data_IF_205047640213
#
_entry.id   IF_205047640213
#
_cell.length_a   1.000
_cell.length_b   1.000
_cell.length_c   1.000
_cell.angle_alpha   90.00
_cell.angle_beta   90.00
_cell.angle_gamma   90.00
#
_symmetry.space_group_name_H-M   'P 1'
#
loop_
_entity.id
_entity.type
_entity.pdbx_description
1 polymer ?
#
# COMPACT_ATOMS: atom_id res chain seq x y z
N UNK A 1 -18.80 29.94 13.53
CA UNK A 1 -16.88 29.82 13.43
C UNK A 1 -16.61 31.52 12.85
N UNK A 2 -15.11 32.25 13.62
CA UNK A 2 -14.99 33.41 13.01
C UNK A 2 -13.93 32.95 11.46
N UNK A 3 -13.86 33.96 10.15
CA UNK A 3 -13.35 33.44 9.32
C UNK A 3 -12.09 33.43 9.23
N UNK A 4 -11.42 33.95 10.14
CA UNK A 4 -9.75 33.41 10.47
C UNK A 4 -9.58 32.03 10.93
N UNK A 5 -10.33 31.64 11.13
CA UNK A 5 -10.47 30.24 12.45
C UNK A 5 -10.85 29.45 11.09
N UNK A 6 -11.77 29.51 10.31
CA UNK A 6 -11.90 28.85 8.94
C UNK A 6 -10.81 28.51 8.04
N UNK A 7 -10.13 29.78 7.58
CA UNK A 7 -8.90 29.72 7.14
C UNK A 7 -7.92 28.84 7.56
N UNK A 8 -7.55 29.04 8.87
CA UNK A 8 -6.83 28.46 9.64
C UNK A 8 -6.88 26.30 9.56
N UNK A 9 -8.17 26.24 9.56
CA UNK A 9 -8.85 24.87 9.31
C UNK A 9 -8.64 24.47 7.95
N UNK A 10 -8.57 25.65 7.18
CA UNK A 10 -8.56 24.93 5.55
C UNK A 10 -6.97 24.60 5.23
N UNK A 11 -6.05 25.94 5.86
CA UNK A 11 -4.87 25.39 5.79
C UNK A 11 -3.60 24.18 6.22
N UNK A 12 -4.69 23.90 7.55
CA UNK A 12 -4.12 23.08 7.94
C UNK A 12 -4.77 21.56 7.33
N UNK A 13 -5.71 21.61 6.89
CA UNK A 13 -6.53 20.83 6.01
C UNK A 13 -5.71 20.05 4.71
N UNK A 14 -5.13 21.50 4.04
CA UNK A 14 -3.74 21.52 2.86
C UNK A 14 -2.96 21.08 3.75
N UNK A 15 -2.06 21.19 4.53
CA UNK A 15 -1.00 20.32 5.04
C UNK A 15 -1.22 18.67 5.42
N UNK A 16 -2.21 18.56 5.87
CA UNK A 16 -2.34 17.08 6.30
C UNK A 16 -2.45 16.09 5.29
N UNK A 17 -2.81 16.82 3.81
CA UNK A 17 -3.65 16.44 2.18
C UNK A 17 -2.17 16.26 1.90
N UNK A 18 -1.54 17.54 2.03
CA UNK A 18 -0.18 16.95 1.38
C UNK A 18 0.91 15.87 2.06
N UNK A 19 0.74 15.70 3.19
CA UNK A 19 1.58 14.59 4.05
C UNK A 19 1.07 12.98 3.53
N UNK A 20 -0.27 13.31 3.25
CA UNK A 20 -1.39 12.04 2.70
C UNK A 20 -0.63 11.88 1.49
N UNK A 21 -0.54 13.13 0.50
CA UNK A 21 0.00 12.78 -0.68
C UNK A 21 1.18 11.97 -0.94
N UNK A 22 1.96 12.66 0.14
CA UNK A 22 3.65 12.48 0.31
C UNK A 22 4.01 10.77 0.62
N UNK A 23 3.17 10.65 1.74
CA UNK A 23 3.19 9.01 2.24
C UNK A 23 2.29 8.35 1.10
N UNK A 24 1.67 8.37 0.21
CA UNK A 24 0.86 7.46 -0.60
C UNK A 24 2.13 7.39 -1.95
N UNK A 25 3.11 8.63 -2.18
CA UNK A 25 3.90 8.16 -3.34
C UNK A 25 5.16 7.31 -2.54
N UNK A 26 5.08 7.96 -1.40
CA UNK A 26 6.32 6.61 -0.73
C UNK A 26 5.80 5.07 -0.44
N UNK A 27 4.35 4.83 -0.31
CA UNK A 27 4.18 3.69 -0.45
C UNK A 27 4.26 2.97 -2.05
N UNK A 28 4.15 3.77 -3.00
CA UNK A 28 3.95 3.20 -4.49
C UNK A 28 5.71 2.71 -4.86
N UNK A 29 6.54 3.69 -3.93
CA UNK A 29 7.73 2.97 -4.43
C UNK A 29 8.57 2.12 -3.14
N UNK A 30 7.77 1.90 -2.11
CA UNK A 30 7.81 0.78 -1.46
C UNK A 30 7.64 -0.62 -2.10
N UNK A 31 5.86 -0.41 -2.79
CA UNK A 31 5.45 -1.80 -2.90
C UNK A 31 6.79 -2.03 -4.40
N UNK A 32 7.02 -1.56 -5.12
CA UNK A 32 7.53 -1.48 -6.41
C UNK A 32 9.08 -2.41 -5.56
N UNK A 33 9.71 -1.53 -4.47
CA UNK A 33 11.02 -2.49 -4.13
C UNK A 33 10.33 -3.83 -2.97
N UNK A 34 9.35 -3.95 -3.23
CA UNK A 34 8.98 -4.98 -1.81
C UNK A 34 9.51 -5.10 -0.30
N UNK A 35 9.50 -3.96 0.25
CA UNK A 35 10.01 -3.55 1.20
C UNK A 35 8.75 -3.58 2.34
N UNK A 36 7.89 -4.78 2.25
CA UNK A 36 6.97 -4.63 3.38
C UNK A 36 7.61 -4.16 5.05
N UNK A 37 8.21 -4.26 5.38
CA UNK A 37 8.83 -3.45 6.75
C UNK A 37 7.93 -1.68 6.74
N UNK A 38 8.80 -1.55 5.85
CA UNK A 38 8.76 0.00 5.79
C UNK A 38 7.09 0.20 5.23
N UNK A 39 6.73 -0.56 4.47
CA UNK A 39 5.11 -0.43 3.89
C UNK A 39 4.40 -0.02 5.07
N UNK A 40 4.53 -0.95 5.96
CA UNK A 40 3.72 -1.47 7.11
C UNK A 40 3.73 -0.22 8.44
N UNK A 41 4.71 0.52 8.11
CA UNK A 41 5.29 1.79 8.86
C UNK A 41 4.38 2.58 8.44
N UNK A 42 4.64 3.46 7.43
CA UNK A 42 3.96 4.24 5.83
C UNK A 42 2.65 3.80 5.98
N UNK A 43 2.32 2.92 6.34
CA UNK A 43 0.11 2.86 6.48
C UNK A 43 -0.32 3.06 7.92
N UNK A 44 0.72 2.73 8.58
CA UNK A 44 0.13 3.05 10.18
C UNK A 44 0.66 4.70 10.62
N UNK A 45 1.51 4.97 9.84
CA UNK A 45 1.49 6.89 9.46
C UNK A 45 0.04 7.05 8.81
N UNK A 46 -0.07 6.77 8.00
CA UNK A 46 -1.41 7.16 6.88
C UNK A 46 -2.59 6.99 7.58
N UNK A 47 -2.75 6.38 8.97
CA UNK A 47 -3.88 5.99 9.14
C UNK A 47 -4.11 7.35 10.94
N UNK A 48 -2.92 7.76 11.14
CA UNK A 48 -2.79 8.79 11.90
C UNK A 48 -2.93 9.97 11.23
N UNK A 49 -2.57 10.18 10.01
CA UNK A 49 -3.04 11.40 9.01
C UNK A 49 -4.76 11.65 8.82
N UNK A 50 -5.19 10.19 8.25
CA UNK A 50 -6.52 10.17 8.49
C UNK A 50 -7.38 10.69 9.54
N UNK A 51 -6.60 10.03 10.59
CA UNK A 51 -7.44 10.38 12.16
C UNK A 51 -7.44 12.12 12.30
N UNK A 52 -6.04 12.72 11.85
CA UNK A 52 -6.01 14.08 12.26
C UNK A 52 -6.74 14.98 10.83
N UNK A 53 -6.90 14.43 10.02
CA UNK A 53 -7.98 14.76 8.71
C UNK A 53 -9.47 15.07 8.75
N UNK A 54 -9.80 13.76 9.63
CA UNK A 54 -11.13 13.95 10.00
C UNK A 54 -11.36 14.55 11.28
N UNK A 55 -10.66 15.38 11.73
CA UNK A 55 -10.67 15.70 13.17
C UNK A 55 -10.96 17.25 12.86
N UNK A 56 -10.43 17.69 11.34
CA UNK A 56 -10.12 19.28 11.00
C UNK A 56 -11.35 18.92 10.26
N UNK A 57 -11.75 17.73 9.60
CA UNK A 57 -13.39 18.24 9.31
C UNK A 57 -14.50 17.71 9.61
N UNK A 58 -14.73 17.03 11.21
CA UNK A 58 -15.24 17.90 12.18
C UNK A 58 -15.31 19.25 12.63
N UNK A 59 -14.19 19.77 12.45
CA UNK A 59 -14.58 20.88 12.98
C UNK A 59 -15.06 22.50 11.84
N UNK A 60 -14.49 21.93 10.41
CA UNK A 60 -14.76 22.84 9.79
C UNK A 60 -16.38 22.72 9.69
N UNK A 61 -16.88 20.97 9.75
CA UNK A 61 -18.34 20.77 9.67
C UNK A 61 -19.55 21.11 10.59
N UNK A 62 -18.59 21.86 11.68
CA UNK A 62 -19.51 22.08 12.70
C UNK A 62 -19.91 23.15 12.65
N UNK A 63 -20.08 23.90 12.08
CA UNK A 63 -20.98 25.29 11.49
C UNK A 63 -20.57 25.61 10.16
N UNK A 64 -21.71 24.77 9.09
CA UNK A 64 -21.65 25.09 7.55
C UNK A 64 -21.46 26.47 6.99
N UNK A 65 -22.10 27.46 7.73
CA UNK A 65 -22.40 29.07 7.15
C UNK A 65 -21.29 29.58 6.35
N UNK A 66 -20.20 28.87 6.99
CA UNK A 66 -19.11 29.35 6.14
C UNK A 66 -19.09 29.14 4.97
N UNK A 67 -19.71 27.90 4.24
CA UNK A 67 -19.33 27.39 2.89
C UNK A 67 -19.92 28.24 1.87
N UNK A 68 -20.51 28.98 1.78
CA UNK A 68 -21.02 29.83 1.06
C UNK A 68 -20.67 31.27 1.16
N UNK A 69 -19.56 31.76 2.04
CA UNK A 69 -18.62 32.63 1.79
C UNK A 69 -17.44 32.57 0.53
N UNK A 70 -18.09 33.57 -0.20
CA UNK A 70 -17.25 33.52 -2.14
C UNK A 70 -15.89 34.11 -1.76
N UNK A 71 -15.54 34.54 -0.15
CA UNK A 71 -14.00 34.92 0.27
C UNK A 71 -13.25 33.63 0.45
N UNK A 72 -14.03 32.58 0.26
CA UNK A 72 -12.70 31.37 0.61
C UNK A 72 -12.91 30.33 -0.76
N UNK A 73 -13.66 31.01 -1.79
CA UNK A 73 -13.94 30.07 -2.79
C UNK A 73 -12.39 29.62 -3.27
N UNK A 74 -11.71 30.33 -3.33
CA UNK A 74 -9.78 29.65 -3.81
C UNK A 74 -9.84 28.87 -2.92
N UNK A 75 -9.58 28.72 -1.81
CA UNK A 75 -8.77 27.96 -0.83
C UNK A 75 -9.97 26.83 -0.89
N UNK A 76 -11.14 26.80 -0.85
CA UNK A 76 -11.80 25.61 -1.05
C UNK A 76 -11.71 24.61 -2.56
N UNK A 77 -11.31 25.67 -3.56
CA UNK A 77 -10.61 24.88 -4.69
C UNK A 77 -9.98 24.14 -4.67
N UNK A 78 -8.97 24.57 -3.72
CA UNK A 78 -7.34 24.73 -3.66
C UNK A 78 -7.73 23.21 -3.13
N UNK A 79 -8.34 22.49 -1.65
CA UNK A 79 -8.66 21.28 -0.81
C UNK A 79 -9.18 20.16 -2.00
N UNK A 80 -9.77 20.81 -2.44
CA UNK A 80 -10.45 19.91 -3.92
C UNK A 80 -10.04 19.17 -4.74
N UNK A 81 -9.14 20.01 -5.22
CA UNK A 81 -8.08 19.64 -6.27
C UNK A 81 -7.15 19.28 -5.75
N UNK A 82 -6.46 19.13 -4.36
CA UNK A 82 -5.61 18.39 -3.59
C UNK A 82 -6.05 17.21 -3.69
N UNK A 83 -7.33 16.77 -3.31
CA UNK A 83 -8.39 15.64 -2.89
C UNK A 83 -8.33 14.85 -4.08
N UNK A 84 -8.65 15.50 -5.24
CA UNK A 84 -8.72 14.38 -6.37
C UNK A 84 -7.49 14.42 -7.30
N UNK A 85 -6.39 14.66 -6.44
CA UNK A 85 -4.77 14.65 -7.14
C UNK A 85 -4.75 13.13 -6.43
N UNK A 86 -4.60 13.05 -4.87
CA UNK A 86 -4.62 12.11 -3.75
C UNK A 86 -5.43 11.06 -4.42
N UNK A 87 -6.77 11.12 -4.43
CA UNK A 87 -7.12 9.58 -4.80
C UNK A 87 -6.93 9.07 -6.56
N UNK A 88 -6.46 9.85 -7.36
CA UNK A 88 -5.89 9.39 -8.61
C UNK A 88 -4.47 8.49 -8.30
N UNK A 89 -3.55 9.07 -7.56
CA UNK A 89 -2.52 8.82 -7.14
C UNK A 89 -2.86 7.02 -5.89
N UNK A 90 -3.05 7.31 -5.11
CA UNK A 90 -4.03 6.20 -4.29
C UNK A 90 -4.49 4.71 -5.24
N UNK A 91 -5.49 5.31 -6.53
CA UNK A 91 -5.89 4.40 -7.25
C UNK A 91 -4.62 3.91 -8.00
N UNK A 92 -3.89 4.46 -8.69
CA UNK A 92 -2.10 4.14 -8.99
C UNK A 92 -1.60 3.29 -8.25
N UNK A 93 -1.57 3.31 -7.22
CA UNK A 93 -0.91 2.77 -6.10
C UNK A 93 -1.58 1.55 -5.47
N UNK A 94 -2.68 1.64 -5.61
CA UNK A 94 -3.76 0.36 -5.57
C UNK A 94 -3.26 -0.83 -6.80
N UNK A 95 -3.73 -0.21 -8.24
CA UNK A 95 -3.36 -1.61 -9.16
C UNK A 95 -1.83 -1.95 -9.11
N UNK A 96 -1.04 -0.72 -8.74
CA UNK A 96 0.34 -1.30 -8.74
C UNK A 96 0.70 -2.24 -7.58
N UNK A 97 -0.04 -2.66 -6.63
CA UNK A 97 -0.17 -3.29 -5.48
C UNK A 97 -0.65 -4.05 -6.03
N UNK A 98 -1.83 -4.46 -6.52
CA UNK A 98 -2.23 -5.82 -7.06
C UNK A 98 -1.70 -6.21 -8.27
N UNK A 99 -0.50 -5.84 -9.37
CA UNK A 99 -0.14 -6.55 -9.75
C UNK A 99 1.16 -7.08 -9.43
N UNK A 100 1.82 -6.51 -8.28
CA UNK A 100 2.86 -7.01 -7.64
C UNK A 100 2.80 -7.99 -6.41
N UNK A 101 1.61 -7.99 -6.22
CA UNK A 101 0.62 -9.59 -5.29
C UNK A 101 0.72 -10.79 -6.49
N UNK A 102 0.50 -10.17 -7.85
CA UNK A 102 0.22 -11.38 -8.68
C UNK A 102 1.38 -12.30 -9.15
N UNK A 103 2.44 -10.71 -9.37
CA UNK A 103 4.24 -11.51 -9.95
C UNK A 103 4.63 -12.18 -8.38
N UNK A 104 4.36 -11.82 -7.34
CA UNK A 104 4.80 -12.82 -5.95
C UNK A 104 4.06 -14.07 -5.78
N UNK A 105 3.04 -14.05 -6.27
CA UNK A 105 1.95 -15.28 -6.12
C UNK A 105 2.79 -16.17 -7.40
N UNK A 106 3.07 -15.83 -8.56
CA UNK A 106 3.23 -16.31 -9.96
C UNK A 106 4.86 -16.90 -9.41
N UNK A 107 5.77 -16.54 -8.62
CA UNK A 107 7.26 -16.82 -8.15
C UNK A 107 7.29 -18.26 -7.27
N UNK A 108 6.04 -17.70 -6.26
CA UNK A 108 6.00 -19.22 -5.30
C UNK A 108 5.54 -19.80 -5.79
N UNK A 109 4.29 -20.25 -7.17
CA UNK A 109 4.26 -21.41 -7.78
C UNK A 109 5.08 -22.21 -8.37
N UNK A 110 6.50 -21.42 -8.95
CA UNK A 110 7.21 -21.76 -9.98
C UNK A 110 8.20 -22.27 -9.02
N UNK A 111 8.92 -22.00 -7.44
CA UNK A 111 9.59 -22.06 -6.89
C UNK A 111 8.64 -23.77 -5.95
N UNK A 112 7.56 -23.48 -5.39
CA UNK A 112 6.68 -24.72 -5.49
C UNK A 112 6.76 -26.02 -6.30
N UNK A 113 7.08 -26.06 -7.45
CA UNK A 113 6.83 -26.86 -8.73
C UNK A 113 8.25 -27.14 -8.66
N UNK A 114 9.27 -26.29 -8.56
CA UNK A 114 10.91 -26.20 -8.49
C UNK A 114 11.22 -27.22 -7.11
N UNK A 115 10.53 -27.17 -6.01
CA UNK A 115 11.22 -27.71 -5.05
C UNK A 115 10.36 -29.50 -5.06
N UNK A 116 9.10 -29.03 -5.74
CA UNK A 116 8.79 -30.42 -6.02
C UNK A 116 9.43 -31.44 -6.69
N UNK A 117 9.79 -30.82 -7.86
CA UNK A 117 10.77 -31.49 -9.05
C UNK A 117 11.89 -32.16 -8.51
N UNK A 118 12.51 -31.33 -7.84
CA UNK A 118 14.22 -31.35 -7.00
C UNK A 118 13.44 -32.70 -5.92
N UNK A 119 12.45 -32.67 -5.28
CA UNK A 119 12.11 -33.56 -4.18
C UNK A 119 11.90 -35.23 -4.99
N UNK A 120 11.34 -35.20 -6.12
CA UNK A 120 11.01 -36.31 -7.27
C UNK A 120 12.43 -36.58 -7.59
N UNK A 121 13.57 -36.01 -8.19
CA UNK A 121 14.23 -36.52 -8.33
C UNK A 121 15.01 -37.06 -7.56
N UNK A 122 15.57 -36.10 -6.15
CA UNK A 122 16.10 -37.53 -4.87
C UNK A 122 15.69 -38.22 -4.75
N UNK A 123 14.31 -38.56 -4.82
CA UNK A 123 13.19 -39.66 -4.12
C UNK A 123 13.43 -40.61 -5.26
N UNK A 124 13.95 -40.84 -6.87
CA UNK A 124 14.01 -41.20 -7.20
C UNK A 124 15.43 -41.79 -7.00
N UNK A 125 16.47 -41.29 -7.07
CA UNK A 125 17.96 -41.60 -6.93
C UNK A 125 17.96 -42.13 -5.49
N UNK A 126 17.52 -42.12 -4.42
CA UNK A 126 17.52 -42.58 -3.12
C UNK A 126 16.71 -43.76 -3.35
N UNK A 127 15.66 -44.02 -3.81
CA UNK A 127 14.87 -45.82 -3.64
C UNK A 127 15.83 -46.02 -4.77
N UNK A 128 16.89 -45.79 -6.11
CA UNK A 128 17.60 -47.01 -6.50
C UNK A 128 18.67 -47.28 -5.63
N UNK A 129 18.83 -46.54 -4.87
CA UNK A 129 20.26 -46.33 -3.76
C UNK A 129 20.66 -47.53 -2.90
N UNK A 130 19.29 -47.61 -2.20
CA UNK A 130 18.13 -48.90 -1.54
C UNK A 130 17.92 -49.57 -1.45
N UNK A 131 17.08 -50.06 -3.19
CA UNK A 131 16.90 -51.43 -3.34
C UNK A 131 17.86 -52.18 -3.54
N UNK A 132 18.38 -53.00 -2.49
CA UNK A 132 19.25 -53.94 -2.28
C UNK A 132 19.93 -54.69 -3.73
N UNK A 133 20.64 -54.37 -4.49
CA UNK A 133 21.57 -55.36 -5.24
C UNK A 133 22.24 -56.41 -4.55
N UNK A 134 21.42 -57.45 -3.72
CA UNK A 134 22.48 -58.33 -3.40
C UNK A 134 22.74 -59.13 -4.86
N UNK A 135 23.76 -58.50 -5.65
CA UNK A 135 23.97 -59.76 -6.32
C UNK A 135 24.86 -60.26 -6.22
N UNK A 136 24.47 -61.46 -5.40
CA UNK A 136 25.43 -62.97 -5.09
C UNK A 136 25.36 -63.67 -6.26
N UNK A 137 26.06 -63.64 -7.74
CA UNK A 137 26.39 -64.71 -8.50
C UNK A 137 27.13 -65.62 -7.74
N UNK A 138 26.45 -66.81 -7.87
CA UNK A 138 27.13 -67.80 -7.30
C UNK A 138 26.28 -68.78 -8.45
N UNK A 139 27.75 -69.37 -9.15
CA UNK A 139 27.17 -70.60 -9.99
C UNK A 139 28.10 -70.10 -11.61
#
# INVERSE_FOLDING_TARGET
>A
MKLEEVKNYLAAKLEILGEIHANTEAQGRFVRKRQLTGLNRLLRERAVLIEKLAAVDRLLNADNNWRDEGRLAAEIRTVEEKQREILAVCQAVMRQTMTERERVGEELCKSRSMRQAQKQYVRKWQTNAFVGNRLNVKG
#
